data_IF_173472081461
#
_entry.id   IF_173472081461
#
_cell.length_a   1.000
_cell.length_b   1.000
_cell.length_c   1.000
_cell.angle_alpha   90.00
_cell.angle_beta   90.00
_cell.angle_gamma   90.00
#
_symmetry.space_group_name_H-M   'P 1'
#
loop_
_entity.id
_entity.type
_entity.pdbx_description
1 polymer ?
#
# COMPACT_ATOMS: atom_id res chain seq x y z
N UNK A 1 -51.20 -23.08 -2.86
CA UNK A 1 -50.73 -23.65 -1.82
C UNK A 1 -49.44 -23.91 -1.01
N UNK A 2 -48.97 -23.39 -0.63
CA UNK A 2 -48.25 -22.95 0.19
C UNK A 2 -47.65 -24.34 0.64
N UNK A 3 -46.44 -25.04 0.47
CA UNK A 3 -45.56 -25.90 1.05
C UNK A 3 -45.12 -26.00 2.04
N UNK A 4 -45.97 -26.25 2.86
CA UNK A 4 -45.22 -26.54 4.71
C UNK A 4 -44.03 -27.31 4.76
N UNK A 5 -42.91 -26.40 4.51
CA UNK A 5 -42.06 -27.81 5.26
C UNK A 5 -41.22 -28.38 6.15
N UNK A 6 -41.70 -29.26 6.61
CA UNK A 6 -41.91 -30.09 7.94
C UNK A 6 -40.55 -29.65 8.56
N UNK A 7 -40.94 -29.11 9.65
CA UNK A 7 -39.55 -28.98 10.97
C UNK A 7 -38.71 -30.18 11.14
N UNK A 8 -38.75 -31.20 10.80
CA UNK A 8 -38.12 -32.61 11.06
C UNK A 8 -37.01 -31.90 9.61
N UNK A 9 -37.30 -32.19 8.60
CA UNK A 9 -36.16 -31.87 6.99
C UNK A 9 -35.89 -30.61 7.29
N UNK A 10 -36.24 -29.17 8.33
CA UNK A 10 -35.28 -28.57 8.45
C UNK A 10 -34.46 -28.75 9.50
N UNK A 11 -34.23 -29.54 10.57
CA UNK A 11 -34.09 -29.68 11.42
C UNK A 11 -32.44 -30.83 10.76
N UNK A 12 -32.80 -31.52 9.84
CA UNK A 12 -32.02 -32.65 9.70
C UNK A 12 -30.86 -31.89 8.37
N UNK A 13 -31.49 -31.23 7.69
CA UNK A 13 -30.71 -30.03 6.97
C UNK A 13 -29.72 -29.48 7.71
N UNK A 14 -29.82 -28.95 8.71
CA UNK A 14 -28.92 -28.00 9.60
C UNK A 14 -28.07 -29.23 10.33
N UNK A 15 -28.33 -30.34 10.93
CA UNK A 15 -27.24 -31.31 11.45
C UNK A 15 -26.51 -31.59 10.13
N UNK A 16 -26.55 -31.88 8.45
CA UNK A 16 -26.20 -31.91 7.70
C UNK A 16 -25.01 -30.86 7.43
N UNK A 17 -25.29 -30.29 7.48
CA UNK A 17 -24.77 -29.02 7.76
C UNK A 17 -23.33 -28.94 8.76
N UNK A 18 -24.02 -29.11 9.97
CA UNK A 18 -23.22 -29.53 10.81
C UNK A 18 -21.90 -30.46 10.88
N UNK A 19 -22.33 -31.40 10.34
CA UNK A 19 -21.76 -32.72 9.72
C UNK A 19 -20.52 -32.17 8.54
N UNK A 20 -20.87 -31.29 7.28
CA UNK A 20 -20.11 -31.36 6.56
C UNK A 20 -19.13 -30.21 6.88
N UNK A 21 -19.30 -29.10 7.79
CA UNK A 21 -18.70 -28.17 8.39
C UNK A 21 -17.91 -28.97 8.91
N UNK A 22 -17.99 -29.62 10.11
CA UNK A 22 -16.83 -30.17 11.13
C UNK A 22 -16.03 -30.93 9.84
N UNK A 23 -16.38 -32.07 9.06
CA UNK A 23 -15.55 -32.78 8.64
C UNK A 23 -14.75 -31.86 7.83
N UNK A 24 -14.69 -30.70 7.08
CA UNK A 24 -14.59 -29.86 6.58
C UNK A 24 -13.02 -29.19 7.69
N UNK A 25 -13.83 -28.98 8.70
CA UNK A 25 -12.22 -28.26 9.78
C UNK A 25 -11.46 -29.42 10.14
N UNK A 26 -12.07 -30.92 9.99
CA UNK A 26 -11.00 -31.80 10.25
C UNK A 26 -9.92 -32.20 9.25
N UNK A 27 -10.45 -31.38 7.93
CA UNK A 27 -9.55 -31.91 7.01
C UNK A 27 -8.94 -30.50 6.96
N UNK A 28 -9.07 -29.39 7.59
CA UNK A 28 -8.08 -28.16 7.36
C UNK A 28 -6.98 -28.36 8.59
N UNK A 29 -7.46 -29.18 9.86
CA UNK A 29 -6.48 -29.26 10.88
C UNK A 29 -5.64 -30.55 10.80
N UNK A 30 -6.18 -31.44 9.94
CA UNK A 30 -5.17 -32.83 9.62
C UNK A 30 -4.33 -32.31 7.96
N UNK A 31 -4.71 -31.37 7.15
CA UNK A 31 -3.70 -30.75 6.16
C UNK A 31 -2.81 -29.86 6.59
N UNK A 32 -3.47 -28.80 7.54
CA UNK A 32 -2.84 -27.28 7.89
C UNK A 32 -1.85 -27.63 9.27
N UNK A 33 -2.68 -27.86 10.60
CA UNK A 33 -2.13 -27.83 11.56
C UNK A 33 -1.08 -29.18 12.09
N UNK A 34 -1.43 -30.36 11.74
CA UNK A 34 -0.54 -31.20 11.97
C UNK A 34 0.88 -31.68 11.37
N UNK A 35 0.88 -31.25 10.26
CA UNK A 35 2.45 -30.86 9.56
C UNK A 35 2.83 -29.31 10.06
N UNK A 36 2.25 -28.38 10.67
CA UNK A 36 3.19 -27.53 11.11
C UNK A 36 3.27 -27.82 12.50
N UNK A 37 2.67 -28.14 13.60
CA UNK A 37 3.31 -28.63 14.69
C UNK A 37 4.32 -29.75 14.14
N UNK A 38 4.10 -30.85 13.80
CA UNK A 38 5.42 -31.90 13.37
C UNK A 38 6.65 -31.87 12.72
N UNK A 39 6.37 -30.88 12.04
CA UNK A 39 7.42 -30.20 11.04
C UNK A 39 7.91 -29.32 10.99
N UNK A 40 6.96 -28.37 11.83
CA UNK A 40 7.79 -26.82 12.06
C UNK A 40 7.50 -26.15 11.10
N UNK A 41 7.26 -26.65 9.93
CA UNK A 41 7.02 -25.75 8.90
C UNK A 41 5.77 -25.52 8.33
N UNK A 42 5.65 -24.28 9.03
CA UNK A 42 4.24 -23.36 8.85
C UNK A 42 4.25 -22.49 7.78
N UNK A 43 3.00 -22.47 6.97
CA UNK A 43 3.05 -22.14 5.99
C UNK A 43 3.34 -20.20 5.73
N UNK A 44 3.44 -19.66 6.96
CA UNK A 44 3.75 -18.46 7.20
C UNK A 44 5.30 -18.45 7.89
N UNK A 45 6.26 -19.18 7.87
CA UNK A 45 7.38 -19.26 8.29
C UNK A 45 8.37 -18.48 7.30
N UNK A 46 7.70 -19.49 5.93
CA UNK A 46 8.80 -18.63 5.00
C UNK A 46 7.64 -18.15 3.55
N UNK A 47 7.33 -17.37 3.72
CA UNK A 47 6.27 -16.36 2.49
C UNK A 47 6.97 -16.74 1.29
N UNK A 48 6.05 -17.09 -0.11
CA UNK A 48 6.29 -16.86 -1.29
C UNK A 48 7.63 -15.69 -1.23
N UNK A 49 8.29 -15.59 -2.33
CA UNK A 49 9.74 -14.08 -2.71
C UNK A 49 8.28 -13.14 -3.15
N UNK A 50 9.32 -11.96 -2.92
CA UNK A 50 8.89 -10.84 -3.83
C UNK A 50 9.71 -10.54 -5.37
N UNK A 51 8.98 -11.00 -6.59
CA UNK A 51 9.87 -10.97 -7.79
C UNK A 51 10.68 -9.84 -7.71
N UNK A 52 10.63 -8.66 -7.58
CA UNK A 52 11.16 -7.56 -7.63
C UNK A 52 12.03 -7.13 -6.43
N UNK A 53 12.14 -8.24 -5.46
CA UNK A 53 13.15 -7.21 -4.21
C UNK A 53 14.38 -6.92 -4.55
N UNK A 54 15.02 -7.03 -5.48
CA UNK A 54 16.47 -6.24 -6.20
C UNK A 54 16.45 -5.02 -6.45
N UNK A 55 14.93 -4.59 -7.19
CA UNK A 55 14.37 -3.18 -7.90
C UNK A 55 14.06 -2.45 -6.31
N UNK A 56 13.40 -3.16 -5.72
CA UNK A 56 13.05 -2.38 -4.42
C UNK A 56 14.27 -1.81 -3.50
N UNK A 57 15.42 -2.72 -3.78
CA UNK A 57 16.41 -2.62 -2.78
C UNK A 57 17.13 -1.44 -3.46
N UNK A 58 16.99 -1.47 -4.49
CA UNK A 58 17.73 -0.44 -5.68
C UNK A 58 16.96 0.93 -5.40
N UNK A 59 15.73 1.23 -5.58
CA UNK A 59 14.93 2.03 -5.12
C UNK A 59 15.60 2.33 -3.45
N UNK A 60 15.52 2.30 -2.63
CA UNK A 60 15.93 2.72 -1.12
C UNK A 60 17.17 3.64 -1.25
N UNK A 61 18.09 2.66 -2.18
CA UNK A 61 19.28 3.53 -2.00
C UNK A 61 19.50 4.70 -2.93
N UNK A 62 18.56 4.65 -4.12
CA UNK A 62 19.12 5.99 -5.33
C UNK A 62 18.01 6.40 -5.48
N UNK A 63 16.79 6.02 -4.82
CA UNK A 63 15.36 6.67 -5.34
C UNK A 63 14.85 6.84 -7.33
N UNK A 64 14.15 7.82 -7.11
CA UNK A 64 13.33 7.85 -8.36
C UNK A 64 13.72 8.82 -8.95
N UNK A 65 13.37 8.33 -10.66
CA UNK A 65 13.76 9.90 -11.22
C UNK A 65 12.63 10.43 -11.89
N UNK A 66 12.44 11.55 -11.26
CA UNK A 66 11.13 12.09 -11.78
C UNK A 66 11.11 12.98 -13.30
N UNK A 67 9.90 12.61 -14.01
CA UNK A 67 10.09 14.10 -15.45
C UNK A 67 9.55 15.18 -14.30
N UNK A 68 10.20 16.30 -14.93
CA UNK A 68 9.86 17.78 -14.58
C UNK A 68 10.25 17.93 -12.93
N UNK A 69 11.04 17.23 -12.62
CA UNK A 69 11.27 17.33 -11.04
C UNK A 69 12.99 17.05 -10.80
N UNK A 70 13.74 17.70 -10.75
CA UNK A 70 14.75 17.94 -10.47
C UNK A 70 15.16 17.13 -8.86
N UNK A 71 16.12 16.54 -8.35
CA UNK A 71 16.21 15.93 -6.74
C UNK A 71 17.67 16.72 -6.36
N UNK A 72 17.17 17.63 -5.28
CA UNK A 72 17.84 18.44 -5.02
C UNK A 72 18.84 17.70 -3.66
N UNK A 73 18.10 16.88 -3.22
CA UNK A 73 18.52 16.10 -1.73
C UNK A 73 18.41 14.71 -1.71
N UNK A 74 18.67 13.89 -1.50
CA UNK A 74 18.89 12.75 -0.86
C UNK A 74 19.13 12.54 0.57
N UNK A 75 18.33 11.69 1.35
CA UNK A 75 18.53 11.01 2.34
C UNK A 75 18.27 9.53 2.41
N UNK A 76 18.72 8.97 2.40
CA UNK A 76 18.49 7.01 2.21
C UNK A 76 18.66 6.27 3.97
N UNK A 77 18.47 6.84 5.32
CA UNK A 77 18.51 6.39 6.19
C UNK A 77 17.99 7.22 7.09
N UNK A 78 16.89 7.87 6.95
CA UNK A 78 15.94 8.42 7.88
C UNK A 78 14.82 7.67 8.59
N UNK A 79 15.40 7.43 9.87
CA UNK A 79 14.66 6.57 11.09
C UNK A 79 13.05 7.19 11.17
N UNK A 80 12.18 6.62 10.34
CA UNK A 80 10.92 6.86 11.00
C UNK A 80 9.89 5.35 11.18
N UNK A 81 9.25 5.58 12.48
CA UNK A 81 8.69 4.09 12.87
C UNK A 81 9.39 2.68 13.48
N UNK A 82 11.02 3.13 13.67
CA UNK A 82 11.36 1.95 12.91
C UNK A 82 12.40 1.44 11.97
N UNK A 83 11.47 2.22 11.07
CA UNK A 83 11.90 2.01 9.73
C UNK A 83 12.50 2.65 8.79
N UNK A 84 13.59 2.47 7.85
CA UNK A 84 14.30 3.24 6.94
C UNK A 84 13.60 4.02 5.76
N UNK A 85 13.72 5.25 5.98
CA UNK A 85 12.84 5.80 4.88
C UNK A 85 13.89 6.68 3.64
N UNK A 86 13.59 6.55 2.64
CA UNK A 86 14.83 7.75 1.81
C UNK A 86 13.52 8.80 1.38
N UNK A 87 14.42 9.82 1.87
CA UNK A 87 14.23 11.33 1.72
C UNK A 87 14.29 12.21 0.95
N UNK A 88 13.42 12.38 -0.41
CA UNK A 88 14.13 13.25 -1.66
C UNK A 88 13.30 14.32 -1.28
N UNK A 89 14.56 15.40 -1.08
CA UNK A 89 13.63 17.43 -1.68
C UNK A 89 13.61 17.36 -2.90
N UNK A 90 12.78 17.24 -3.70
CA UNK A 90 12.84 17.24 -4.90
C UNK A 90 11.91 19.24 -5.22
N UNK A 91 12.57 19.42 -6.66
CA UNK A 91 12.27 20.94 -6.99
C UNK A 91 11.38 20.40 -8.37
N UNK A 92 10.68 21.51 -8.46
CA UNK A 92 10.42 21.75 -10.24
C UNK A 92 10.21 23.37 -10.08
N UNK A 93 9.91 23.89 -11.79
CA UNK A 93 10.02 25.63 -11.85
C UNK A 93 9.20 26.34 -10.77
N UNK A 94 8.07 25.92 -10.15
CA UNK A 94 7.24 26.57 -9.38
C UNK A 94 7.79 26.54 -7.78
N UNK A 95 7.81 24.81 -7.37
CA UNK A 95 8.26 24.91 -6.27
C UNK A 95 8.91 23.87 -5.78
N UNK A 96 9.40 23.15 -4.32
CA UNK A 96 9.70 22.37 -3.75
C UNK A 96 9.00 21.37 -2.94
N UNK A 97 8.94 20.10 -3.19
CA UNK A 97 7.92 19.35 -2.64
C UNK A 97 9.10 18.09 -1.49
N UNK A 98 8.70 17.81 -0.95
CA UNK A 98 9.48 16.43 -0.04
C UNK A 98 9.00 15.34 -0.34
N UNK A 99 9.43 13.76 -0.98
CA UNK A 99 9.31 12.78 -1.19
C UNK A 99 9.82 12.05 -0.77
N UNK A 100 8.92 11.13 0.47
CA UNK A 100 9.19 9.85 1.18
C UNK A 100 8.88 8.68 0.63
N UNK A 101 10.01 7.53 0.51
CA UNK A 101 10.03 6.52 0.13
C UNK A 101 10.37 5.19 1.02
N UNK A 102 9.23 4.49 1.32
CA UNK A 102 9.68 3.05 2.18
C UNK A 102 9.17 2.03 1.30
N UNK A 103 10.27 1.25 0.66
CA UNK A 103 9.91 0.48 -0.47
C UNK A 103 10.19 -1.07 0.81
N UNK A 104 9.80 -1.90 0.60
CA UNK A 104 9.52 -3.81 1.01
C UNK A 104 10.48 -3.88 1.31
N UNK A 105 11.40 -4.43 1.80
CA UNK A 105 12.61 -5.04 1.98
C UNK A 105 13.34 -6.16 1.91
N UNK A 106 11.68 -6.96 2.57
CA UNK A 106 11.82 -8.73 2.52
C UNK A 106 10.22 -8.74 2.32
N UNK A 107 10.08 -9.84 2.12
CA UNK A 107 8.71 -11.05 1.58
C UNK A 107 7.80 -10.79 3.19
N UNK A 108 8.38 -11.01 3.88
CA UNK A 108 7.99 -11.06 5.57
C UNK A 108 7.73 -8.97 5.64
N UNK A 109 7.98 -8.37 5.12
CA UNK A 109 7.55 -7.06 5.21
C UNK A 109 5.99 -6.57 4.53
N UNK A 110 5.03 -5.76 5.65
CA UNK A 110 4.32 -5.87 4.89
C UNK A 110 3.62 -4.18 5.40
N UNK A 111 2.63 -3.63 4.96
CA UNK A 111 1.98 -2.48 5.21
C UNK A 111 1.62 -2.17 6.52
N UNK A 112 1.93 -1.27 7.43
CA UNK A 112 1.13 -1.48 8.80
C UNK A 112 0.87 -0.10 9.12
N UNK A 113 1.61 0.69 9.65
CA UNK A 113 1.05 2.00 10.53
C UNK A 113 2.37 2.93 10.07
N UNK A 114 2.80 3.28 8.95
CA UNK A 114 3.72 4.16 8.49
C UNK A 114 3.13 5.06 8.55
N UNK A 115 1.71 5.88 8.10
CA UNK A 115 0.79 7.20 7.98
C UNK A 115 0.95 7.57 9.40
N UNK A 116 0.84 6.66 10.45
CA UNK A 116 0.74 7.25 12.43
C UNK A 116 2.06 7.52 12.68
N UNK A 117 3.29 6.89 11.83
CA UNK A 117 5.00 7.15 12.36
C UNK A 117 5.05 8.57 11.66
N UNK A 118 4.66 8.64 10.83
CA UNK A 118 5.17 10.14 9.80
C UNK A 118 4.82 10.86 10.95
N UNK A 119 2.88 11.16 10.97
CA UNK A 119 2.62 12.03 11.48
C UNK A 119 3.36 12.08 13.22
N UNK A 120 3.47 10.80 14.07
CA UNK A 120 4.11 10.99 15.16
C UNK A 120 5.96 12.02 14.93
N UNK A 121 6.64 11.87 14.03
CA UNK A 121 7.79 11.84 13.43
C UNK A 121 7.84 13.24 13.13
N UNK A 122 6.43 14.29 12.29
CA UNK A 122 6.89 15.28 12.43
C UNK A 122 6.30 16.57 13.16
N UNK A 123 5.34 15.42 13.87
CA UNK A 123 5.10 16.16 15.70
C UNK A 123 3.58 17.15 15.06
N UNK A 124 3.06 17.35 13.59
CA UNK A 124 2.29 17.99 13.36
C UNK A 124 0.68 17.84 13.33
N UNK A 125 -0.02 18.61 13.68
CA UNK A 125 -1.31 18.71 13.46
C UNK A 125 -2.11 18.53 11.89
N UNK A 126 -2.91 17.40 12.08
CA UNK A 126 -3.78 17.36 10.25
C UNK A 126 -5.34 17.64 11.02
N UNK A 127 -5.61 18.59 9.71
CA UNK A 127 -7.25 18.58 9.14
C UNK A 127 -7.89 17.32 8.69
N UNK A 128 -9.33 17.39 8.75
CA UNK A 128 -10.33 16.24 7.86
C UNK A 128 -9.18 15.81 6.45
N UNK A 129 -9.30 14.45 6.18
CA UNK A 129 -9.03 13.40 5.51
C UNK A 129 -9.61 13.87 4.54
N UNK A 130 -9.05 13.85 2.66
CA UNK A 130 -10.00 13.84 1.46
C UNK A 130 -9.17 12.68 1.33
N UNK A 131 -10.50 12.12 0.09
CA UNK A 131 -9.42 11.55 -0.95
C UNK A 131 -9.19 11.57 -1.75
N UNK A 132 -7.88 11.64 -2.29
CA UNK A 132 -7.51 11.98 -3.81
C UNK A 132 -7.94 10.76 -5.34
N UNK A 133 -7.85 10.71 -6.01
CA UNK A 133 -7.92 10.03 -6.99
C UNK A 133 -7.71 10.12 -8.14
N UNK A 134 -7.10 8.81 -8.73
CA UNK A 134 -6.67 9.35 -9.99
C UNK A 134 -5.84 8.10 -10.67
N UNK A 135 -6.30 8.06 -12.18
CA UNK A 135 -5.58 6.70 -12.88
C UNK A 135 -4.46 6.50 -13.69
N UNK A 136 -3.65 6.03 -13.73
CA UNK A 136 -1.89 5.56 -14.06
C UNK A 136 -1.89 5.29 -16.13
N UNK A 137 -1.98 5.90 -16.85
CA UNK A 137 -1.89 5.31 -17.85
C UNK A 137 -1.03 4.03 -17.58
N UNK A 138 -1.28 2.48 -18.49
CA UNK A 138 -0.33 1.81 -18.50
C UNK A 138 0.10 2.04 -19.90
N UNK A 139 1.84 1.42 -20.65
CA UNK A 139 1.75 1.46 -21.58
C UNK A 139 0.82 0.94 -22.94
N UNK A 140 0.76 0.70 -23.77
CA UNK A 140 -0.51 0.92 -24.71
C UNK A 140 -0.45 -0.62 -25.43
N UNK A 141 0.66 -1.51 -24.63
CA UNK A 141 0.81 -2.71 -24.94
C UNK A 141 -0.29 -3.45 -23.78
N UNK A 142 -0.89 -3.03 -22.70
CA UNK A 142 -1.42 -3.77 -21.89
C UNK A 142 -2.31 -3.85 -21.98
N UNK A 143 -2.99 -5.09 -22.18
CA UNK A 143 -4.90 -5.67 -22.23
C UNK A 143 -5.36 -5.13 -20.97
N UNK A 144 -4.79 -4.86 -20.25
CA UNK A 144 -5.23 -4.33 -18.30
C UNK A 144 -5.38 -3.24 -18.47
N UNK A 145 -6.84 -2.68 -17.25
CA UNK A 145 -7.46 -1.20 -17.23
C UNK A 145 -6.39 -1.02 -16.25
N UNK A 146 -6.00 0.47 -16.75
CA UNK A 146 -5.29 1.95 -15.92
C UNK A 146 -6.02 1.68 -14.89
N UNK A 147 -5.11 1.27 -14.09
CA UNK A 147 -5.23 1.07 -12.15
C UNK A 147 -6.17 2.79 -11.39
N UNK A 148 -6.71 2.64 -11.23
CA UNK A 148 -7.20 3.71 -10.55
C UNK A 148 -6.51 4.06 -9.06
N UNK A 149 -5.85 4.34 -8.60
CA UNK A 149 -5.00 4.89 -7.34
C UNK A 149 -6.21 5.85 -6.26
N UNK A 150 -5.74 5.48 -5.00
CA UNK A 150 -6.68 5.88 -4.10
C UNK A 150 -5.77 6.47 -3.03
N UNK A 151 -5.68 7.84 -2.62
CA UNK A 151 -4.57 8.26 -2.00
C UNK A 151 -5.82 9.02 -0.51
N UNK A 152 -4.87 9.43 0.95
CA UNK A 152 -4.89 10.31 1.52
C UNK A 152 -4.77 11.58 0.98
N UNK A 153 -5.34 12.26 1.60
CA UNK A 153 -4.84 14.01 1.33
C UNK A 153 -5.45 15.00 1.97
N UNK A 154 -4.49 15.96 2.77
CA UNK A 154 -5.34 16.45 3.60
C UNK A 154 -3.90 17.40 3.71
N UNK A 155 -4.68 18.31 4.64
CA UNK A 155 -3.71 19.32 5.08
C UNK A 155 -2.74 19.20 6.97
N UNK A 156 -1.62 19.62 7.17
CA UNK A 156 -0.96 19.28 7.94
C UNK A 156 -0.28 20.86 8.18
N UNK A 157 0.12 21.19 9.73
CA UNK A 157 0.90 21.99 10.04
C UNK A 157 1.66 21.57 11.60
N UNK A 158 2.41 22.51 11.44
CA UNK A 158 3.40 22.85 12.51
C UNK A 158 3.36 24.16 13.03
N UNK A 159 3.94 24.71 14.29
CA UNK A 159 3.78 25.70 14.73
C UNK A 159 4.71 26.77 13.71
N UNK A 160 5.48 26.34 12.51
CA UNK A 160 6.25 27.24 11.76
C UNK A 160 6.07 27.07 10.00
N UNK A 161 4.99 26.39 9.55
CA UNK A 161 4.73 25.80 8.47
C UNK A 161 3.25 24.98 7.97
N UNK A 162 3.01 25.38 7.23
CA UNK A 162 1.59 24.64 6.55
C UNK A 162 2.30 23.47 5.41
N UNK A 163 1.34 22.53 5.71
CA UNK A 163 1.81 21.53 4.09
C UNK A 163 0.18 21.21 3.77
N UNK A 164 0.34 20.35 2.27
CA UNK A 164 -0.21 19.72 1.62
C UNK A 164 0.15 18.08 2.10
N UNK A 165 -0.39 16.98 1.98
CA UNK A 165 0.37 16.05 2.16
C UNK A 165 -0.17 14.96 1.24
N UNK A 166 -0.15 14.02 0.83
CA UNK A 166 -0.58 12.94 0.25
C UNK A 166 0.24 11.86 0.29
N UNK A 167 -0.49 10.69 0.64
CA UNK A 167 0.42 9.25 0.95
C UNK A 167 -0.72 8.27 0.37
N UNK A 168 0.31 6.87 0.29
CA UNK A 168 -0.49 5.97 -0.10
C UNK A 168 0.19 4.36 -0.32
N UNK A 169 -0.27 3.62 -0.09
CA UNK A 169 0.54 2.25 -0.38
C UNK A 169 0.74 2.03 -1.68
N UNK A 170 1.58 1.82 -2.78
CA UNK A 170 1.77 1.60 -4.08
C UNK A 170 2.03 0.26 -4.35
N UNK A 171 1.34 -0.11 -5.54
CA UNK A 171 2.05 -1.83 -5.55
C UNK A 171 1.28 -1.43 -7.19
N UNK A 172 1.65 -2.79 -7.99
CA UNK A 172 2.17 -2.57 -9.30
C UNK A 172 0.37 -2.58 -10.18
N UNK A 173 -0.71 -2.97 -9.30
CA UNK A 173 -2.03 -2.59 -9.74
C UNK A 173 -2.65 -1.77 -9.36
N UNK A 174 -2.61 -0.98 -8.48
CA UNK A 174 -3.00 0.03 -7.68
C UNK A 174 -2.42 0.53 -6.65
N UNK A 175 -3.18 1.68 -5.53
CA UNK A 175 -2.79 2.05 -4.71
C UNK A 175 -4.06 2.79 -3.36
N UNK A 176 -3.34 2.48 -2.23
CA UNK A 176 -4.56 2.63 -1.38
C UNK A 176 -3.61 3.54 -0.16
N UNK A 177 -4.58 4.18 0.62
CA UNK A 177 -3.50 4.69 2.07
C UNK A 177 -4.31 3.16 3.11
N UNK A 178 -4.87 2.41 2.53
CA UNK A 178 -5.51 1.63 3.42
C UNK A 178 -4.45 0.20 3.42
N UNK A 179 -4.17 -0.34 4.19
CA UNK A 179 -3.75 -1.51 4.31
C UNK A 179 -4.28 -2.59 4.22
N UNK A 180 -5.64 -2.63 4.38
CA UNK A 180 -6.91 -3.71 3.50
C UNK A 180 -6.61 -3.99 2.32
N UNK A 181 -6.51 -2.84 1.63
CA UNK A 181 -6.70 -3.15 0.00
C UNK A 181 -5.35 -3.87 -0.51
N UNK A 182 -4.02 -3.65 0.03
CA UNK A 182 -2.87 -4.14 -0.38
C UNK A 182 -2.89 -5.89 0.14
N UNK A 183 -4.00 -6.17 1.51
CA UNK A 183 -3.38 -7.51 1.85
C UNK A 183 -4.50 -8.25 1.22
N UNK A 184 -5.74 -7.44 0.03
CA UNK A 184 -5.80 -8.61 -0.65
C UNK A 184 -5.23 -8.66 -2.22
N UNK A 185 -4.83 -7.71 -2.63
CA UNK A 185 -3.97 -7.90 -3.51
C UNK A 185 -2.83 -9.18 -3.40
N UNK A 186 -2.66 -8.85 -1.87
CA UNK A 186 -1.16 -10.05 -1.35
C UNK A 186 -1.91 -11.72 -1.91
N UNK A 187 -3.05 -11.27 -1.42
CA UNK A 187 -3.82 -12.88 -0.98
C UNK A 187 -4.25 -13.42 -2.03
N UNK A 188 -4.68 -12.75 -3.32
CA UNK A 188 -4.63 -13.07 -4.55
C UNK A 188 -3.27 -13.51 -4.84
N UNK A 189 -2.56 -12.52 -5.10
CA UNK A 189 -0.85 -13.55 -5.47
C UNK A 189 -0.52 -14.26 -4.67
N UNK A 190 -0.75 -14.78 -3.91
CA UNK A 190 -0.10 -16.12 -2.56
C UNK A 190 -0.96 -17.01 -3.44
N UNK A 191 -1.90 -17.26 -4.06
CA UNK A 191 -2.55 -18.34 -4.87
C UNK A 191 -1.65 -18.97 -5.82
N UNK A 192 -1.00 -18.11 -6.52
CA UNK A 192 0.02 -17.87 -7.50
C UNK A 192 1.28 -18.01 -6.58
N UNK A 193 1.58 -18.71 -5.23
CA UNK A 193 2.84 -18.31 -4.88
C UNK A 193 3.55 -17.67 -5.53
N UNK A 194 3.27 -16.01 -5.01
CA UNK A 194 4.11 -15.43 -4.70
C UNK A 194 3.39 -13.64 -3.75
N UNK A 195 4.10 -12.91 -3.76
CA UNK A 195 3.95 -11.95 -2.45
C UNK A 195 3.25 -10.87 -3.55
N UNK A 196 2.38 -9.52 -3.14
CA UNK A 196 2.65 -8.42 -3.97
C UNK A 196 4.06 -7.51 -3.23
N UNK A 197 4.27 -6.94 -3.83
CA UNK A 197 5.47 -5.64 -3.80
C UNK A 197 4.44 -4.30 -3.54
N UNK A 198 5.17 -3.81 -2.60
CA UNK A 198 4.86 -2.56 -2.18
C UNK A 198 5.98 -1.03 -1.78
N UNK A 199 5.19 -0.33 -1.95
CA UNK A 199 5.88 1.06 -1.21
C UNK A 199 5.22 2.31 -0.78
N UNK A 200 5.45 2.14 0.33
CA UNK A 200 4.99 3.59 0.85
C UNK A 200 5.27 4.87 0.54
N UNK A 201 4.56 5.03 0.21
CA UNK A 201 4.77 6.89 -0.64
C UNK A 201 4.20 8.18 -0.09
N UNK A 202 5.09 8.70 0.28
CA UNK A 202 4.30 10.27 1.03
C UNK A 202 4.77 11.80 0.35
N UNK A 203 4.28 12.25 -0.31
CA UNK A 203 4.67 13.86 -0.93
C UNK A 203 3.97 14.53 -0.12
N UNK A 204 5.24 15.45 0.26
CA UNK A 204 4.77 16.74 1.65
C UNK A 204 5.41 17.66 0.43
N UNK A 205 4.21 18.49 0.27
CA UNK A 205 4.15 20.20 -0.47
C UNK A 205 4.24 21.30 0.71
N UNK A 206 4.93 21.87 0.89
CA UNK A 206 5.05 23.38 1.95
C UNK A 206 3.66 24.12 1.25
N UNK A 207 2.55 24.14 2.37
CA UNK A 207 2.13 25.87 1.39
C UNK A 207 2.16 26.81 2.19
N UNK A 208 1.13 27.69 1.67
CA UNK A 208 0.99 29.37 2.72
C UNK A 208 0.62 29.15 4.07
N UNK A 209 0.70 29.62 5.14
CA UNK A 209 0.28 29.25 6.12
C UNK A 209 -1.87 29.90 6.30
N UNK A 210 -2.44 28.48 6.59
CA UNK A 210 -3.64 28.56 6.15
C UNK A 210 -3.89 28.91 5.45
N UNK A 211 -3.46 28.42 4.36
CA UNK A 211 -4.04 28.24 2.64
C UNK A 211 -4.87 26.63 2.43
N UNK A 212 -5.35 27.21 1.37
CA UNK A 212 -6.39 26.17 0.81
C UNK A 212 -5.33 25.00 0.25
N UNK A 213 -5.60 23.32 0.46
CA UNK A 213 -5.10 22.33 -0.39
C UNK A 213 -5.65 22.37 -1.23
N UNK A 214 -6.78 22.84 -2.07
CA UNK A 214 -7.53 22.91 -3.42
C UNK A 214 -6.77 23.43 -4.19
N UNK A 215 -5.75 24.14 -3.61
CA UNK A 215 -5.22 25.06 -5.17
C UNK A 215 -4.10 24.36 -5.17
N UNK A 216 -3.92 23.31 -4.37
CA UNK A 216 -2.20 22.26 -4.58
C UNK A 216 -2.76 21.09 -5.08
N UNK A 217 -3.98 21.30 -5.48
CA UNK A 217 -4.36 19.61 -5.06
C UNK A 217 -4.02 19.07 -6.77
N UNK A 218 -4.07 19.80 -7.87
CA UNK A 218 -3.75 19.49 -9.47
C UNK A 218 -2.64 18.96 -9.42
N UNK A 219 -1.62 19.73 -8.64
CA UNK A 219 0.16 19.46 -9.20
C UNK A 219 0.37 18.05 -7.59
N UNK A 220 -0.60 17.97 -6.91
CA UNK A 220 0.07 17.06 -6.15
C UNK A 220 -0.79 16.09 -6.83
N UNK A 221 -1.79 15.89 -7.79
CA UNK A 221 -2.40 14.82 -8.04
C UNK A 221 -1.41 14.45 -9.70
N UNK A 222 -1.05 15.84 -10.28
CA UNK A 222 0.39 15.13 -11.29
C UNK A 222 1.47 14.40 -10.78
N UNK A 223 1.88 15.04 -9.45
CA UNK A 223 3.11 14.58 -9.26
C UNK A 223 2.88 12.93 -8.73
N UNK A 224 1.61 12.96 -7.92
CA UNK A 224 1.63 11.14 -7.95
C UNK A 224 1.22 10.31 -8.85
N UNK A 225 0.65 10.69 -9.78
CA UNK A 225 0.60 9.76 -11.05
C UNK A 225 1.95 9.93 -11.75
N UNK A 226 2.67 10.76 -11.84
CA UNK A 226 4.21 10.78 -12.00
C UNK A 226 4.87 9.21 -11.10
N UNK A 227 4.91 9.72 -9.68
CA UNK A 227 5.33 8.64 -9.05
C UNK A 227 5.32 7.12 -8.98
N UNK A 228 4.13 7.57 -9.44
CA UNK A 228 3.31 6.00 -9.63
C UNK A 228 3.48 4.98 -10.84
N UNK A 229 3.97 6.28 -12.36
CA UNK A 229 3.79 5.75 -13.26
C UNK A 229 5.33 5.17 -13.10
N UNK A 230 5.86 5.91 -12.36
CA UNK A 230 7.58 5.61 -12.73
C UNK A 230 7.49 4.41 -11.57
N UNK A 231 7.33 4.08 -10.66
CA UNK A 231 7.18 3.19 -9.80
C UNK A 231 6.93 1.88 -10.43
N UNK A 232 5.81 1.61 -11.11
CA UNK A 232 5.02 0.89 -12.33
C UNK A 232 6.43 0.94 -13.35
N UNK A 233 6.76 1.77 -14.04
CA UNK A 233 7.80 1.27 -15.27
C UNK A 233 9.17 0.92 -14.06
N UNK A 234 9.66 1.33 -13.40
CA UNK A 234 10.90 0.66 -12.98
C UNK A 234 11.14 -0.58 -11.80
N UNK A 235 10.42 -0.35 -10.97
CA UNK A 235 10.17 -1.11 -9.42
C UNK A 235 9.33 -1.90 -9.81
N UNK A 236 8.18 -2.33 -10.15
CA UNK A 236 6.97 -3.31 -9.96
C UNK A 236 7.15 -3.89 -11.14
N UNK A 237 8.11 -4.14 -12.24
CA UNK A 237 8.25 -4.89 -13.04
C UNK A 237 8.60 -6.44 -12.93
#
# INVERSE_FOLDING_TARGET
MKQMISARKLLRRYQLSKIVVLVFLLVLVATVAIPGYATGRWPWTNPPTVTNLKQLKSLRQHGITLPDWEVIRVQNNVQIGGHRWLVEEIKNHQTIAILLLMPQNSPKNQPQVEWLDIDGFHRWQTDSHRTLRFTVKLAPTSDKPSPTIETRFFRSWTSQQTFAVVQWYAWPNGGSPATSRWFWEDSIARLWNRRASWVAVSIILPIQPQGDIKIVEPLLESLGKSVQTQLMAEIFR
#
